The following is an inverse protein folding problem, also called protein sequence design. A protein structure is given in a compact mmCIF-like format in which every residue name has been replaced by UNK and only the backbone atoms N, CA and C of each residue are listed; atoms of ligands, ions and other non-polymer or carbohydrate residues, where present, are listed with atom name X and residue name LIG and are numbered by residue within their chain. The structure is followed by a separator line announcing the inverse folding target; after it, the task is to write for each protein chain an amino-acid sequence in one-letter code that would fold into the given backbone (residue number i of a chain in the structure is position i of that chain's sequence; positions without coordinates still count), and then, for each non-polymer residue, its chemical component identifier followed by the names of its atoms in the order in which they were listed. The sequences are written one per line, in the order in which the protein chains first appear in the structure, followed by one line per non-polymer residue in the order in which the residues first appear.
data_IF_026659548491
#
_entry.id   IF_026659548491
#
_cell.length_a   1.000
_cell.length_b   1.000
_cell.length_c   1.000
_cell.angle_alpha   90.00
_cell.angle_beta   90.00
_cell.angle_gamma   90.00
#
_symmetry.space_group_name_H-M   'P 1'
#
loop_
_entity.id
_entity.type
_entity.pdbx_description
1 polymer ?
#
# COMPACT_ATOMS: atom_id res chain seq x y z
N UNK A 1 -1.15 -44.39 4.04
CA UNK A 1 0.14 -43.23 4.55
C UNK A 1 0.70 -42.44 2.77
N UNK A 2 -0.01 -41.20 2.98
CA UNK A 2 0.69 -40.53 1.84
C UNK A 2 1.40 -40.24 2.08
N UNK A 3 2.87 -39.92 1.42
CA UNK A 3 4.02 -39.51 1.48
C UNK A 3 3.58 -37.95 1.25
N UNK A 4 4.00 -36.85 2.31
CA UNK A 4 4.20 -35.65 1.77
C UNK A 4 5.10 -35.30 0.52
N UNK A 5 4.27 -34.41 -0.16
CA UNK A 5 5.09 -33.50 -1.44
C UNK A 5 6.28 -32.71 -1.57
N UNK A 6 7.50 -33.41 -2.06
CA UNK A 6 8.85 -32.80 -2.48
C UNK A 6 8.83 -31.19 -2.25
N UNK A 7 7.68 -30.94 -2.54
CA UNK A 7 7.89 -29.52 -3.65
C UNK A 7 8.39 -28.13 -2.49
N UNK A 8 8.44 -28.33 -0.88
CA UNK A 8 8.45 -26.87 -0.16
C UNK A 8 10.16 -26.63 -0.12
N UNK A 9 10.93 -27.70 -0.28
CA UNK A 9 12.23 -27.60 -0.20
C UNK A 9 13.47 -27.25 -1.26
N UNK A 10 12.83 -26.81 -2.33
CA UNK A 10 13.36 -26.08 -3.57
C UNK A 10 13.97 -24.71 -3.64
N UNK A 11 13.08 -24.41 -2.42
CA UNK A 11 13.69 -22.68 -2.14
C UNK A 11 14.56 -21.68 -2.12
N UNK A 12 15.70 -22.44 -1.81
CA UNK A 12 17.35 -22.14 -1.49
C UNK A 12 18.70 -22.62 -1.64
N UNK A 13 18.08 -24.02 -2.89
CA UNK A 13 19.52 -23.96 -4.18
C UNK A 13 19.74 -22.84 -5.05
N UNK A 14 20.75 -21.53 -4.16
CA UNK A 14 21.31 -21.12 -5.20
C UNK A 14 22.13 -21.75 -5.88
N UNK A 15 21.58 -21.25 -7.66
CA UNK A 15 22.33 -21.94 -8.87
C UNK A 15 23.49 -21.51 -9.10
N UNK A 16 24.67 -22.32 -8.82
CA UNK A 16 26.19 -21.75 -9.08
C UNK A 16 25.83 -20.90 -10.41
N UNK A 17 26.43 -20.24 -10.16
CA UNK A 17 26.67 -19.24 -11.18
C UNK A 17 26.96 -18.99 -12.55
N UNK A 18 26.66 -19.77 -13.69
CA UNK A 18 26.77 -19.99 -14.84
C UNK A 18 26.69 -18.42 -15.64
N UNK A 19 27.97 -18.48 -16.52
CA UNK A 19 28.19 -17.37 -17.22
C UNK A 19 26.64 -16.54 -17.81
N UNK A 20 26.17 -15.25 -16.97
CA UNK A 20 24.98 -14.66 -17.58
C UNK A 20 24.89 -14.66 -19.22
N UNK A 21 24.43 -15.20 -19.86
CA UNK A 21 23.93 -14.55 -21.05
C UNK A 21 23.23 -13.21 -20.85
N UNK A 22 23.41 -12.05 -21.71
CA UNK A 22 23.26 -10.86 -21.58
C UNK A 22 21.90 -10.98 -22.14
N UNK A 23 20.66 -10.55 -20.70
CA UNK A 23 19.42 -10.57 -21.73
C UNK A 23 19.15 -9.84 -23.02
N UNK A 24 17.90 -9.98 -23.60
CA UNK A 24 17.62 -9.61 -24.84
C UNK A 24 16.68 -8.76 -24.52
N UNK A 25 17.18 -7.48 -24.37
CA UNK A 25 16.12 -6.13 -24.43
C UNK A 25 15.17 -6.02 -25.69
N UNK A 26 14.09 -5.82 -25.76
CA UNK A 26 13.08 -5.86 -26.86
C UNK A 26 13.39 -4.08 -26.88
N UNK A 27 13.74 -3.23 -28.20
CA UNK A 27 13.51 -1.67 -27.72
C UNK A 27 12.23 -1.56 -27.80
N UNK A 28 11.98 -0.36 -27.15
CA UNK A 28 10.78 0.07 -26.73
C UNK A 28 10.45 0.46 -28.28
N UNK A 29 8.95 -0.28 -28.96
CA UNK A 29 7.87 0.19 -30.15
C UNK A 29 6.59 -0.01 -29.92
N UNK A 30 5.97 0.60 -30.69
CA UNK A 30 4.64 0.86 -30.50
C UNK A 30 3.66 -0.75 -31.17
N UNK A 31 3.07 -1.37 -30.51
CA UNK A 31 2.48 -2.86 -30.47
C UNK A 31 1.17 -2.86 -30.53
N UNK A 32 0.68 -2.05 -30.21
CA UNK A 32 -0.77 -1.91 -30.06
C UNK A 32 -1.76 -2.04 -31.41
N UNK A 33 -2.41 -3.12 -30.35
CA UNK A 33 -3.44 -3.56 -31.60
C UNK A 33 -5.17 -3.76 -30.99
N UNK A 34 -5.09 -2.95 -30.25
CA UNK A 34 -6.07 -1.96 -29.12
C UNK A 34 -6.53 -0.98 -30.06
N UNK A 35 -7.65 -1.03 -30.69
CA UNK A 35 -7.90 -0.14 -32.03
C UNK A 35 -9.54 0.59 -31.34
N UNK A 36 -10.35 -0.53 -30.51
CA UNK A 36 -11.62 -0.15 -30.26
C UNK A 36 -11.24 1.09 -28.66
N UNK A 37 -11.85 2.21 -28.46
CA UNK A 37 -12.02 3.13 -27.11
C UNK A 37 -12.69 2.14 -26.68
N UNK A 38 -13.68 0.85 -26.02
CA UNK A 38 -14.24 0.31 -25.38
C UNK A 38 -12.87 -0.47 -24.89
N UNK A 39 -12.28 -1.21 -25.72
CA UNK A 39 -11.04 -1.46 -25.40
C UNK A 39 -10.19 -0.81 -24.74
N UNK A 40 -9.69 0.40 -25.08
CA UNK A 40 -8.84 0.85 -24.27
C UNK A 40 -9.82 1.62 -22.98
N UNK A 41 -11.10 1.67 -22.78
CA UNK A 41 -11.19 2.01 -21.83
C UNK A 41 -11.44 0.79 -20.02
N UNK A 42 -11.81 -0.17 -21.24
CA UNK A 42 -11.50 -1.62 -20.25
C UNK A 42 -9.97 -1.87 -19.45
N UNK A 43 -8.83 -1.43 -20.89
CA UNK A 43 -7.30 -1.54 -20.21
C UNK A 43 -7.16 -0.96 -19.10
N UNK A 44 -7.79 0.46 -18.90
CA UNK A 44 -7.65 1.46 -18.45
C UNK A 44 -8.16 1.17 -17.00
N UNK A 45 -9.36 0.72 -17.03
CA UNK A 45 -10.16 0.18 -16.13
C UNK A 45 -9.38 -0.68 -15.10
N UNK A 46 -9.11 -1.70 -15.97
CA UNK A 46 -8.20 -2.66 -15.61
C UNK A 46 -6.55 -2.10 -14.78
N UNK A 47 -6.13 -1.84 -15.29
CA UNK A 47 -4.58 -1.42 -14.69
C UNK A 47 -4.97 0.24 -13.45
N UNK A 48 -5.81 0.79 -13.89
CA UNK A 48 -5.95 2.24 -12.88
C UNK A 48 -6.71 1.78 -11.52
N UNK A 49 -7.44 0.71 -11.55
CA UNK A 49 -8.53 0.52 -10.44
C UNK A 49 -7.70 -0.36 -9.06
N UNK A 50 -6.61 -0.68 -9.08
CA UNK A 50 -6.35 -1.28 -8.31
C UNK A 50 -5.42 0.28 -7.48
N UNK A 51 -4.85 1.59 -8.53
CA UNK A 51 -4.43 2.21 -8.05
C UNK A 51 -5.73 3.83 -7.34
N UNK A 52 -6.40 3.47 -7.99
CA UNK A 52 -7.59 4.49 -7.49
C UNK A 52 -8.23 3.95 -6.41
N UNK A 53 -8.48 2.39 -6.11
CA UNK A 53 -8.78 2.06 -5.05
C UNK A 53 -7.88 2.44 -3.76
N UNK A 54 -6.51 1.82 -3.80
CA UNK A 54 -5.48 2.50 -2.86
C UNK A 54 -5.22 3.78 -2.52
N UNK A 55 -6.16 4.69 -3.69
CA UNK A 55 -5.33 6.01 -2.77
C UNK A 55 -7.21 6.27 -2.45
N UNK A 56 -8.31 6.37 -3.18
CA UNK A 56 -9.65 6.81 -2.67
C UNK A 56 -10.32 6.42 -1.56
N UNK A 57 -9.52 5.34 -1.48
CA UNK A 57 -10.11 4.37 0.12
C UNK A 57 -8.76 4.12 1.30
N UNK A 58 -8.05 4.41 0.69
CA UNK A 58 -6.64 4.12 1.32
C UNK A 58 -6.05 5.42 2.23
N UNK A 59 -6.74 6.76 1.55
CA UNK A 59 -6.15 7.99 2.36
C UNK A 59 -6.81 8.72 3.23
N UNK A 60 -5.96 9.20 4.11
CA UNK A 60 -6.64 9.72 5.95
C UNK A 60 -7.15 10.98 5.31
N UNK A 61 -8.50 11.26 6.24
CA UNK A 61 -8.71 12.82 6.16
C UNK A 61 -7.97 13.06 6.84
N UNK A 62 -7.54 14.31 6.43
CA UNK A 62 -6.10 15.37 7.07
C UNK A 62 -7.30 16.46 8.13
N UNK A 63 -7.07 16.33 9.41
CA UNK A 63 -7.37 17.39 10.20
C UNK A 63 -6.38 18.29 10.86
N UNK A 64 -7.39 19.76 10.48
CA UNK A 64 -5.72 20.70 10.89
C UNK A 64 -6.04 21.04 12.32
N UNK A 65 -5.21 21.09 12.89
CA UNK A 65 -4.97 21.38 14.51
C UNK A 65 -4.86 22.85 14.75
N UNK A 66 -3.93 23.51 13.70
CA UNK A 66 -3.56 24.43 14.25
C UNK A 66 -3.88 25.31 12.70
N UNK A 67 -3.90 26.68 13.25
CA UNK A 67 -4.81 27.75 12.01
C UNK A 67 -4.02 27.95 10.81
N UNK A 68 -3.02 27.00 10.50
CA UNK A 68 -2.27 27.00 9.35
C UNK A 68 -2.09 25.49 8.31
N UNK A 69 -2.82 26.23 7.42
CA UNK A 69 -3.08 24.44 6.24
C UNK A 69 -1.76 23.75 5.98
N UNK A 70 -1.65 22.68 5.90
CA UNK A 70 -0.44 22.04 5.40
C UNK A 70 -0.41 22.26 3.46
N UNK A 71 1.16 22.65 3.39
CA UNK A 71 1.11 22.82 1.94
C UNK A 71 0.93 21.66 1.35
N UNK A 72 0.36 22.35 0.02
CA UNK A 72 0.01 20.80 -0.80
C UNK A 72 1.77 19.88 -0.91
N UNK A 73 2.86 20.15 -1.07
CA UNK A 73 3.87 18.81 -0.70
C UNK A 73 4.26 18.52 0.63
N UNK A 74 3.66 18.92 1.39
CA UNK A 74 3.20 17.88 2.66
C UNK A 74 2.68 16.88 2.77
N UNK A 75 0.59 17.01 1.56
CA UNK A 75 -0.08 16.27 1.78
C UNK A 75 0.45 15.28 0.77
N UNK A 76 1.22 15.17 -0.06
CA UNK A 76 1.83 14.07 -0.62
C UNK A 76 1.94 12.82 -0.81
N UNK A 77 3.04 13.20 0.11
CA UNK A 77 4.07 11.74 1.05
C UNK A 77 2.52 10.94 1.54
N UNK A 78 1.15 11.46 2.08
CA UNK A 78 -0.24 10.79 2.65
C UNK A 78 -0.93 10.29 1.14
N UNK A 79 -0.25 10.03 -0.04
CA UNK A 79 -1.24 9.54 -1.18
C UNK A 79 -0.01 8.03 -1.22
N UNK A 80 1.13 7.93 -0.71
CA UNK A 80 2.69 7.04 -1.18
C UNK A 80 1.53 6.01 -0.35
N UNK A 81 1.52 4.56 -1.36
CA UNK A 81 0.81 3.63 -1.09
C UNK A 81 1.97 2.68 0.30
N UNK A 82 3.51 2.90 0.73
CA UNK A 82 3.57 2.85 2.10
C UNK A 82 3.13 3.42 3.04
N UNK A 83 2.84 4.99 2.90
CA UNK A 83 2.42 5.49 3.81
C UNK A 83 0.95 4.86 4.33
N UNK A 84 0.16 4.87 3.28
CA UNK A 84 -1.20 4.06 3.09
C UNK A 84 -1.52 2.74 4.00
N UNK A 85 -0.49 1.90 3.59
CA UNK A 85 -0.29 0.53 4.07
C UNK A 85 0.24 0.66 5.57
N UNK A 86 1.02 1.47 5.66
CA UNK A 86 1.74 2.11 7.53
C UNK A 86 0.19 2.19 8.24
N UNK A 87 -0.60 3.49 7.36
CA UNK A 87 -2.38 3.68 8.38
C UNK A 87 -2.84 2.10 8.82
N UNK A 88 -3.09 1.36 7.41
CA UNK A 88 -3.91 0.17 7.82
C UNK A 88 -3.19 -1.10 9.25
N UNK A 89 -1.29 -0.75 8.94
CA UNK A 89 -0.87 -1.75 10.03
C UNK A 89 -1.19 -0.67 11.56
N UNK A 90 -1.38 0.60 11.51
CA UNK A 90 -1.33 1.60 12.69
C UNK A 90 -2.58 1.27 13.81
N UNK A 91 -3.52 1.08 12.74
CA UNK A 91 -4.75 1.42 12.97
C UNK A 91 -5.27 0.02 13.86
N UNK A 92 -4.70 -1.27 13.34
CA UNK A 92 -4.42 -2.57 13.68
C UNK A 92 -3.59 -2.89 15.04
N UNK A 93 -2.48 -2.69 14.98
CA UNK A 93 -1.82 -2.76 16.22
C UNK A 93 -2.47 -1.35 17.27
N UNK A 94 -2.95 -0.69 17.43
CA UNK A 94 -3.46 0.28 18.35
C UNK A 94 -4.78 -0.42 18.73
N UNK A 95 -5.95 -0.98 18.13
CA UNK A 95 -7.17 -1.93 18.08
C UNK A 95 -6.72 -3.10 19.00
N UNK A 96 -5.56 -3.65 18.58
CA UNK A 96 -5.09 -4.95 19.16
C UNK A 96 -4.89 -4.59 21.04
N UNK A 97 -3.78 -3.46 21.35
CA UNK A 97 -3.54 -3.16 22.13
C UNK A 97 -4.56 -2.49 23.07
N UNK A 98 -5.88 -2.00 22.35
CA UNK A 98 -6.43 -1.30 23.40
C UNK A 98 -7.29 -2.18 24.36
N UNK A 99 -7.26 -1.70 25.85
CA UNK A 99 -7.97 -2.32 27.05
C UNK A 99 -9.69 -1.63 26.82
N UNK A 100 -9.51 -0.47 26.25
CA UNK A 100 -11.07 0.11 25.88
C UNK A 100 -10.77 0.75 24.77
N UNK A 101 -11.74 0.09 23.52
CA UNK A 101 -11.94 0.93 22.54
C UNK A 101 -13.64 1.52 22.09
N UNK A 102 -13.11 2.66 22.01
CA UNK A 102 -14.86 3.32 22.10
C UNK A 102 -14.34 4.01 20.37
N UNK A 103 -15.35 4.79 20.03
CA UNK A 103 -16.34 5.41 18.83
C UNK A 103 -14.81 6.53 18.59
N UNK A 104 -14.41 7.10 19.74
CA UNK A 104 -13.53 8.61 19.42
C UNK A 104 -12.10 7.68 19.34
N UNK A 105 -11.64 6.51 19.95
CA UNK A 105 -10.57 5.91 19.80
C UNK A 105 -10.38 5.52 17.95
N UNK A 106 -11.63 4.65 17.47
CA UNK A 106 -12.02 4.82 16.35
C UNK A 106 -11.67 5.96 15.33
N UNK A 107 -12.10 7.46 15.65
CA UNK A 107 -12.12 8.67 14.96
C UNK A 107 -10.74 8.92 14.88
N UNK A 108 -10.01 8.99 15.99
CA UNK A 108 -8.92 9.70 15.98
C UNK A 108 -7.80 8.49 15.11
N UNK A 109 -7.72 7.44 15.43
CA UNK A 109 -7.04 6.52 14.65
C UNK A 109 -6.96 6.61 12.69
N UNK A 110 -8.32 6.88 12.33
CA UNK A 110 -7.99 7.21 10.88
C UNK A 110 -8.29 8.71 10.49
N UNK A 111 -7.85 9.53 11.40
CA UNK A 111 -7.48 10.71 11.13
C UNK A 111 -6.22 10.76 11.04
N UNK A 112 -5.91 11.82 9.77
CA UNK A 112 -4.55 12.52 9.67
C UNK A 112 -4.22 13.64 10.26
N UNK A 113 -3.61 14.13 11.65
CA UNK A 113 -3.56 15.51 11.73
C UNK A 113 -2.72 16.36 11.89
N UNK A 114 -2.53 17.53 11.52
CA UNK A 114 -1.59 18.55 11.23
C UNK A 114 -1.61 19.35 12.30
N UNK A 115 -0.40 19.45 13.09
CA UNK A 115 -0.01 20.17 14.28
C UNK A 115 0.10 21.80 13.56
N UNK A 116 0.59 22.11 12.30
CA UNK A 116 0.70 22.90 12.19
C UNK A 116 2.39 23.38 11.05
N UNK A 117 2.87 22.36 11.67
CA UNK A 117 4.49 21.80 10.90
C UNK A 117 4.47 20.28 10.67
N UNK A 118 3.90 19.67 11.12
CA UNK A 118 3.65 17.86 10.88
C UNK A 118 2.36 17.25 11.01
N UNK A 119 2.56 16.22 10.36
CA UNK A 119 1.74 14.91 10.52
C UNK A 119 2.16 14.50 11.50
N UNK A 120 0.97 14.35 12.61
CA UNK A 120 1.25 13.74 14.30
C UNK A 120 -0.20 12.34 14.05
N UNK A 121 -0.06 11.24 14.52
CA UNK A 121 -0.99 10.44 14.39
C UNK A 121 -0.46 9.41 15.83
N UNK A 122 0.04 10.18 16.90
CA UNK A 122 0.72 9.66 17.75
C UNK A 122 -0.28 9.50 19.08
N UNK A 123 0.02 8.76 19.59
CA UNK A 123 -0.95 7.62 20.96
C UNK A 123 -1.36 9.33 22.41
N UNK A 124 -0.66 10.31 21.68
CA UNK A 124 -1.01 11.79 22.64
C UNK A 124 -1.97 12.69 21.78
N UNK A 125 -1.76 12.07 20.56
CA UNK A 125 -2.98 13.07 19.68
C UNK A 125 -4.05 12.37 19.51
N UNK A 126 -4.46 11.04 19.73
CA UNK A 126 -5.09 10.25 19.55
C UNK A 126 -6.09 10.97 21.04
N UNK A 127 -5.71 10.90 22.14
CA UNK A 127 -6.19 11.10 23.37
C UNK A 127 -6.76 12.29 23.53
N UNK A 128 -5.78 13.25 23.03
CA UNK A 128 -6.01 14.66 23.12
C UNK A 128 -6.90 15.76 22.02
N UNK A 129 -7.08 14.31 21.26
CA UNK A 129 -8.03 15.44 19.77
C UNK A 129 -9.62 15.10 20.46
N UNK A 130 -9.82 13.99 21.02
CA UNK A 130 -11.12 13.67 21.65
C UNK A 130 -12.18 15.03 22.72
N UNK A 131 -11.82 16.12 22.14
CA UNK A 131 -12.57 17.14 22.74
C UNK A 131 -12.64 18.14 21.75
N UNK A 132 -11.99 17.76 20.39
CA UNK A 132 -12.25 18.48 19.08
C UNK A 132 -13.35 17.58 18.12
N UNK A 133 -13.48 16.28 18.71
CA UNK A 133 -14.96 16.00 17.72
C UNK A 133 -16.03 16.19 17.45
N UNK A 134 -17.04 17.32 16.34
CA UNK A 134 -17.32 17.16 16.07
C UNK A 134 -18.44 16.52 15.76
N UNK A 135 -18.07 15.10 15.20
CA UNK A 135 -19.28 13.73 14.59
C UNK A 135 -18.25 12.85 14.97
N UNK A 136 -19.00 12.11 16.23
CA UNK A 136 -18.82 10.62 16.35
C UNK A 136 -18.94 9.87 15.04
N UNK A 137 -18.46 8.76 15.19
CA UNK A 137 -18.74 7.78 14.21
C UNK A 137 -20.00 7.13 15.07
N UNK A 138 -20.94 6.16 14.72
CA UNK A 138 -22.41 5.82 14.67
C UNK A 138 -22.08 4.36 15.91
N UNK A 139 -20.77 3.65 15.49
CA UNK A 139 -20.54 2.48 16.46
C UNK A 139 -18.89 2.69 16.57
N UNK A 140 -18.37 1.52 17.23
CA UNK A 140 -16.98 1.25 17.54
C UNK A 140 -16.31 0.64 16.54
N UNK A 141 -16.87 0.04 15.70
CA UNK A 141 -16.77 -0.34 14.39
C UNK A 141 -17.72 -0.08 12.93
N UNK A 142 -16.97 -0.34 11.96
CA UNK A 142 -17.38 -0.36 10.56
C UNK A 142 -19.08 -1.17 10.36
N UNK A 143 -20.24 -0.53 9.96
CA UNK A 143 -21.18 -1.48 9.60
C UNK A 143 -20.74 -2.35 8.28
N UNK A 144 -21.23 -3.53 8.22
CA UNK A 144 -21.66 -5.02 7.05
C UNK A 144 -22.41 -3.61 5.87
N UNK A 145 -23.16 -2.98 6.00
CA UNK A 145 -23.19 -2.23 4.83
C UNK A 145 -23.04 -0.95 4.88
N UNK A 146 -21.46 -0.48 4.19
CA UNK A 146 -21.53 0.87 4.30
C UNK A 146 -20.09 0.83 3.19
N UNK A 147 -19.44 2.64 2.46
CA UNK A 147 -18.69 2.92 1.69
C UNK A 147 -17.42 1.93 2.09
N UNK A 148 -17.08 1.54 3.04
CA UNK A 148 -15.80 1.63 3.74
C UNK A 148 -15.58 -0.76 3.62
N UNK A 149 -16.73 -1.24 4.02
CA UNK A 149 -17.17 -2.37 3.64
C UNK A 149 -16.47 -2.84 2.06
N UNK A 150 -17.42 -2.10 1.15
CA UNK A 150 -17.47 -1.82 -0.11
C UNK A 150 -15.65 -2.17 -0.56
N UNK A 151 -15.31 -0.75 -0.11
CA UNK A 151 -13.84 -0.38 -0.53
C UNK A 151 -13.07 -1.62 -0.34
N UNK A 152 -13.17 -2.39 0.95
CA UNK A 152 -12.22 -3.73 1.42
C UNK A 152 -12.85 -4.77 0.70
N UNK A 153 -13.77 -5.27 0.19
CA UNK A 153 -14.34 -6.22 -0.60
C UNK A 153 -13.56 -5.62 -1.94
N UNK A 154 -13.62 -4.58 -2.70
CA UNK A 154 -12.84 -4.61 -3.82
C UNK A 154 -11.46 -4.65 -3.81
N UNK A 155 -11.00 -4.24 -2.72
CA UNK A 155 -9.33 -4.42 -2.34
C UNK A 155 -9.09 -5.60 -2.54
N UNK A 156 -9.85 -6.43 -1.67
CA UNK A 156 -9.38 -7.72 -1.39
C UNK A 156 -9.67 -8.96 -2.59
N UNK A 157 -10.84 -8.18 -3.10
CA UNK A 157 -10.91 -9.19 -4.46
C UNK A 157 -10.07 -9.02 -6.08
N UNK A 158 -9.67 -7.66 -5.55
CA UNK A 158 -8.56 -7.42 -7.01
C UNK A 158 -7.45 -8.02 -6.59
N UNK A 159 -6.92 -8.21 -4.67
CA UNK A 159 -5.81 -8.62 -4.60
C UNK A 159 -5.83 -10.20 -4.39
N UNK A 160 -6.80 -10.93 -5.01
CA UNK A 160 -7.07 -12.24 -5.03
C UNK A 160 -6.75 -12.59 -6.34
N UNK A 161 -7.29 -12.05 -7.48
CA UNK A 161 -7.18 -11.52 -8.92
C UNK A 161 -5.75 -11.68 -9.30
N UNK A 162 -4.87 -10.61 -8.46
CA UNK A 162 -3.86 -10.55 -8.63
C UNK A 162 -2.62 -12.20 -8.55
N UNK A 163 -3.12 -12.37 -6.71
CA UNK A 163 -2.56 -13.55 -6.56
C UNK A 163 -2.64 -14.82 -7.52
N UNK A 164 -4.03 -15.09 -8.20
CA UNK A 164 -4.06 -16.08 -8.81
C UNK A 164 -3.08 -16.12 -10.26
N UNK A 165 -2.94 -14.80 -10.74
CA UNK A 165 -2.40 -15.11 -11.98
C UNK A 165 -0.80 -14.64 -11.84
N UNK A 166 -0.05 -14.31 -10.14
CA UNK A 166 1.18 -14.94 -9.98
C UNK A 166 1.29 -16.61 -9.85
N UNK A 167 0.45 -16.96 -9.27
CA UNK A 167 -0.07 -18.81 -8.84
C UNK A 167 0.04 -19.39 -10.32
N UNK A 168 -0.84 -18.96 -11.19
CA UNK A 168 -1.02 -19.63 -12.39
C UNK A 168 0.33 -19.45 -13.51
N UNK A 169 1.03 -18.40 -12.91
CA UNK A 169 2.13 -18.04 -14.03
C UNK A 169 3.46 -18.97 -13.21
N UNK A 170 3.68 -19.45 -12.14
CA UNK A 170 4.61 -20.14 -10.90
C UNK A 170 4.50 -21.43 -11.41
N UNK A 171 3.06 -21.82 -11.85
CA UNK A 171 3.12 -23.28 -12.11
C UNK A 171 3.63 -23.49 -13.68
N UNK A 172 4.78 -24.01 -13.93
CA UNK A 172 5.09 -24.18 -15.49
C UNK A 172 4.56 -24.84 -16.34
N UNK A 173 2.94 -24.86 -16.13
CA UNK A 173 2.26 -26.12 -17.14
C UNK A 173 1.64 -24.65 -17.99
N UNK A 174 1.45 -23.52 -17.75
CA UNK A 174 0.87 -22.41 -18.55
C UNK A 174 1.61 -21.56 -18.55
N UNK A 175 2.07 -20.55 -19.67
CA UNK A 175 2.94 -19.70 -19.73
C UNK A 175 2.41 -18.21 -18.94
N UNK A 176 2.91 -17.59 -18.23
CA UNK A 176 2.01 -16.43 -17.85
C UNK A 176 1.93 -15.22 -18.60
N UNK A 177 0.81 -15.17 -19.25
CA UNK A 177 0.58 -14.30 -20.15
C UNK A 177 -0.73 -13.05 -19.76
N UNK A 178 -0.38 -12.63 -19.30
CA UNK A 178 -0.74 -10.82 -18.41
C UNK A 178 0.50 -10.08 -18.17
N UNK A 179 1.04 -9.76 -18.96
CA UNK A 179 2.28 -9.16 -19.08
C UNK A 179 1.76 -8.23 -19.87
N UNK A 180 1.22 -7.33 -19.57
CA UNK A 180 0.56 -6.02 -20.24
C UNK A 180 -0.13 -4.74 -19.24
N UNK A 181 -0.39 -3.59 -19.73
CA UNK A 181 -0.98 -2.43 -19.11
C UNK A 181 -1.73 -2.36 -17.63
N UNK A 182 -2.69 -3.60 -17.97
CA UNK A 182 -3.58 -3.76 -16.85
C UNK A 182 -3.06 -4.36 -15.50
N UNK A 183 -1.51 -5.11 -15.87
CA UNK A 183 -1.06 -5.74 -14.59
C UNK A 183 -0.06 -4.70 -13.75
N UNK A 184 0.11 -3.38 -14.28
CA UNK A 184 0.78 -2.68 -13.73
C UNK A 184 0.61 -2.01 -12.33
N UNK A 185 -0.38 -1.85 -12.00
CA UNK A 185 -0.32 -2.18 -10.59
C UNK A 185 -1.07 -3.19 -9.47
N UNK A 186 -0.82 -4.60 -10.07
CA UNK A 186 -1.19 -5.50 -9.88
C UNK A 186 -0.03 -5.79 -8.27
N UNK A 187 1.03 -5.31 -8.01
CA UNK A 187 1.36 -5.33 -6.73
C UNK A 187 0.53 -4.42 -5.59
N UNK A 188 -0.34 -3.11 -6.17
CA UNK A 188 -0.81 -2.26 -5.44
C UNK A 188 -2.14 -3.44 -5.18
N UNK A 189 -2.59 -4.24 -5.70
CA UNK A 189 -3.81 -4.80 -5.55
C UNK A 189 -3.74 -6.08 -4.09
N UNK A 190 -2.32 -6.68 -4.62
CA UNK A 190 -1.85 -7.67 -3.40
C UNK A 190 -1.71 -6.82 -1.93
N UNK A 191 -1.15 -5.67 -2.13
CA UNK A 191 -0.87 -5.11 -1.05
C UNK A 191 -2.11 -4.55 -0.04
N UNK A 192 -3.15 -4.38 -0.97
CA UNK A 192 -4.49 -3.94 -0.75
C UNK A 192 -4.56 -5.17 0.29
N UNK A 193 -4.76 -6.12 0.51
CA UNK A 193 -4.72 -7.44 1.44
C UNK A 193 -4.21 -7.29 3.08
N UNK A 194 -3.53 -5.95 2.71
CA UNK A 194 -3.23 -5.18 4.54
C UNK A 194 -4.74 -4.55 5.17
N UNK A 195 -5.52 -4.09 4.10
CA UNK A 195 -6.49 -3.25 4.76
C UNK A 195 -7.58 -3.77 5.08
N UNK A 196 -7.28 -5.88 4.70
CA UNK A 196 -8.04 -6.90 5.44
C UNK A 196 -8.10 -6.31 7.20
N UNK A 197 -6.88 -6.42 7.81
CA UNK A 197 -6.65 -6.22 9.25
C UNK A 197 -6.99 -4.82 10.04
N UNK A 198 -7.41 -3.75 9.32
CA UNK A 198 -7.97 -2.68 10.27
C UNK A 198 -9.45 -2.69 9.62
N UNK A 199 -10.01 -3.09 8.75
CA UNK A 199 -11.28 -3.43 8.36
C UNK A 199 -12.61 -3.36 8.90
N UNK A 200 -12.58 -3.71 9.83
CA UNK A 200 -13.38 -3.38 11.19
C UNK A 200 -13.65 -1.89 11.53
N UNK A 201 -12.28 -1.80 11.42
CA UNK A 201 -12.27 -0.16 12.18
C UNK A 201 -11.96 1.21 11.54
N UNK A 202 -11.95 1.06 10.10
CA UNK A 202 -11.11 1.73 9.25
C UNK A 202 -12.63 2.50 8.58
N UNK A 203 -12.77 3.67 8.78
CA UNK A 203 -13.84 4.49 8.53
C UNK A 203 -13.65 5.70 8.02
N UNK A 204 -14.72 6.58 7.37
CA UNK A 204 -14.16 7.83 7.23
C UNK A 204 -15.46 8.40 7.82
N UNK A 205 -16.24 8.06 8.84
CA UNK A 205 -17.52 8.55 9.15
C UNK A 205 -17.47 9.87 10.69
N UNK A 206 -16.34 9.89 10.55
CA UNK A 206 -16.15 11.27 12.15
C UNK A 206 -16.01 12.70 11.29
N UNK A 207 -16.03 13.59 12.15
CA UNK A 207 -15.43 15.06 11.88
C UNK A 207 -14.79 15.45 13.12
N UNK A 208 -14.25 16.72 13.15
CA UNK A 208 -13.00 17.10 13.87
C UNK A 208 -13.30 18.71 13.56
N UNK A 209 -13.45 19.88 14.70
CA UNK A 209 -13.69 20.78 14.36
C UNK A 209 -12.13 21.42 13.98
N UNK A 210 -12.21 22.12 12.27
CA UNK A 210 -11.08 22.64 12.28
C UNK A 210 -10.42 23.99 12.88
N UNK A 211 -9.46 23.99 13.19
CA UNK A 211 -8.72 24.91 13.96
C UNK A 211 -8.59 26.64 13.52
N UNK A 212 -9.71 26.80 12.90
CA UNK A 212 -9.98 28.04 12.37
C UNK A 212 -9.65 29.00 12.74
N UNK A 213 -9.18 30.12 12.88
CA UNK A 213 -8.84 31.35 13.70
C UNK A 213 -9.49 31.88 14.67
N UNK A 214 -8.37 32.21 15.80
CA UNK A 214 -8.85 32.31 17.36
C UNK A 214 -9.64 33.84 17.32
N UNK A 215 -10.96 34.21 16.25
CA UNK A 215 -11.70 35.18 16.48
C UNK A 215 -13.61 34.61 16.19
N UNK A 216 -13.27 33.34 15.68
CA UNK A 216 -15.18 32.87 15.29
C UNK A 216 -15.08 31.82 16.21
N UNK A 217 -15.39 32.29 17.52
CA UNK A 217 -15.91 31.39 18.74
C UNK A 217 -16.97 30.49 18.21
N UNK A 218 -17.69 29.69 18.17
CA UNK A 218 -18.71 28.89 18.30
C UNK A 218 -19.65 29.17 19.28
N UNK A 219 -20.12 29.56 19.61
CA UNK A 219 -21.54 30.10 20.88
C UNK A 219 -22.09 28.82 21.60
N UNK A 220 -21.47 27.63 21.64
CA UNK A 220 -21.40 26.84 22.66
C UNK A 220 -20.00 25.93 23.33
N UNK A 221 -20.02 26.46 24.46
CA UNK A 221 -18.84 25.99 25.43
C UNK A 221 -18.15 26.68 26.45
N UNK A 222 -18.74 27.44 27.03
CA UNK A 222 -17.98 28.25 28.76
C UNK A 222 -17.49 27.41 29.12
N UNK A 223 -16.30 26.40 29.08
CA UNK A 223 -15.50 26.07 30.20
C UNK A 223 -14.21 26.42 28.75
N UNK A 224 -13.26 26.84 29.48
CA UNK A 224 -11.91 27.07 29.65
C UNK A 224 -11.24 25.69 28.69
N UNK A 225 -10.88 26.55 27.45
CA UNK A 225 -9.89 26.03 26.04
C UNK A 225 -8.61 26.45 26.70
N UNK A 226 -7.58 25.50 26.90
CA UNK A 226 -6.33 26.04 27.03
C UNK A 226 -5.91 25.72 25.52
N UNK A 227 -5.47 26.95 24.54
CA UNK A 227 -5.04 26.81 22.86
C UNK A 227 -3.87 25.24 23.35
N UNK A 228 -4.34 24.72 22.15
CA UNK A 228 -3.27 23.65 21.83
C UNK A 228 -1.62 25.02 21.64
N UNK A 229 -0.78 25.12 22.86
CA UNK A 229 0.39 25.90 23.00
C UNK A 229 1.04 25.06 22.17
N UNK A 230 1.76 25.22 20.94
CA UNK A 230 3.05 25.44 20.71
C UNK A 230 4.08 25.03 21.55
N UNK A 231 4.11 23.75 22.03
CA UNK A 231 5.08 22.93 22.99
C UNK A 231 5.50 21.37 22.89
N UNK A 232 5.70 21.56 21.45
CA UNK A 232 6.54 20.30 20.53
C UNK A 232 7.47 19.47 21.40
N UNK A 233 8.11 20.36 22.50
CA UNK A 233 9.03 19.74 23.09
C UNK A 233 9.14 19.23 24.63
N UNK A 234 8.14 19.52 25.39
CA UNK A 234 7.23 19.31 26.69
C UNK A 234 7.06 17.58 26.39
N UNK A 235 7.27 17.19 27.34
CA UNK A 235 7.26 15.44 27.86
C UNK A 235 5.68 15.37 27.80
N UNK A 236 5.03 14.50 27.36
CA UNK A 236 3.36 14.42 27.57
C UNK A 236 3.04 14.49 28.83
N UNK A 237 2.26 15.61 29.08
CA UNK A 237 1.22 15.67 31.03
C UNK A 237 1.39 14.41 31.16
N UNK A 238 1.32 14.46 32.23
CA UNK A 238 1.57 13.03 33.28
C UNK A 238 0.07 12.68 33.31
N UNK A 239 -0.95 13.35 32.98
CA UNK A 239 -2.29 13.25 32.80
C UNK A 239 -2.64 12.96 31.40
N UNK A 240 -1.52 13.09 30.60
CA UNK A 240 -2.29 12.44 28.74
C UNK A 240 -1.40 10.80 29.20
N UNK A 241 0.25 10.76 29.63
CA UNK A 241 0.36 9.45 29.92
C UNK A 241 -0.03 8.50 30.94
N UNK A 242 -0.66 8.91 31.65
CA UNK A 242 -1.92 8.20 32.60
C UNK A 242 -2.95 7.69 31.52
N UNK A 243 -4.03 8.60 30.92
CA UNK A 243 -4.98 8.41 30.28
C UNK A 243 -4.48 7.38 29.28
N UNK A 244 -3.21 7.65 28.08
CA UNK A 244 -2.69 6.21 27.62
C UNK A 244 -2.58 5.45 28.07
N UNK A 245 -1.92 5.49 29.49
CA UNK A 245 -2.14 3.95 30.43
C UNK A 245 -3.39 3.47 30.36
N UNK A 246 -3.66 3.88 30.74
CA UNK A 246 -5.50 3.37 31.16
C UNK A 246 -6.04 2.74 30.08
N UNK A 247 -5.95 3.80 28.85
CA UNK A 247 -6.45 2.81 27.20
C UNK A 247 -5.86 2.01 26.58
N UNK A 248 -4.62 1.99 26.71
CA UNK A 248 -4.08 0.93 26.17
C UNK A 248 -2.70 -0.20 26.62
N UNK A 249 -2.53 -1.13 25.94
CA UNK A 249 -1.26 -1.65 26.56
C UNK A 249 -0.12 -1.22 26.31
N UNK A 250 0.97 -1.47 27.33
CA UNK A 250 2.15 -1.36 26.70
C UNK A 250 2.43 -1.86 25.22
N UNK A 251 4.14 -0.90 24.70
CA UNK A 251 4.03 -1.43 23.24
C UNK A 251 4.76 -2.84 23.00
N UNK A 252 5.57 -3.18 24.07
CA UNK A 252 5.84 -5.08 24.35
C UNK A 252 5.12 -5.74 24.64
N UNK A 253 3.59 -5.41 24.88
CA UNK A 253 2.55 -6.22 25.31
C UNK A 253 2.95 -7.48 24.19
N UNK A 254 2.49 -8.98 24.50
CA UNK A 254 2.64 -9.87 23.99
C UNK A 254 1.94 -10.07 22.52
N UNK A 255 0.13 -9.07 22.75
CA UNK A 255 -0.63 -9.07 21.43
C UNK A 255 0.56 -8.34 20.51
N UNK A 256 0.54 -7.24 20.56
CA UNK A 256 1.13 -5.90 20.03
C UNK A 256 2.48 -7.00 19.12
N UNK A 257 3.50 -7.39 19.75
CA UNK A 257 4.76 -8.41 19.45
C UNK A 257 4.28 -9.41 18.30
N UNK A 258 3.13 -10.35 18.89
CA UNK A 258 2.76 -11.06 17.84
C UNK A 258 1.82 -10.26 16.38
N UNK A 259 1.51 -9.26 16.46
CA UNK A 259 0.69 -9.10 15.47
C UNK A 259 1.87 -8.36 14.41
N UNK A 260 2.95 -7.78 15.12
CA UNK A 260 3.84 -6.90 14.60
C UNK A 260 4.59 -7.94 13.98
N UNK A 261 5.06 -9.39 14.38
CA UNK A 261 6.22 -10.36 14.04
C UNK A 261 5.05 -11.31 12.95
N UNK A 262 3.98 -11.01 12.50
CA UNK A 262 2.97 -11.08 11.67
C UNK A 262 3.03 -10.32 10.49
N UNK A 263 2.78 -9.58 10.71
CA UNK A 263 3.27 -8.21 9.68
C UNK A 263 4.48 -8.29 8.77
N UNK A 264 5.37 -8.42 9.58
CA UNK A 264 7.07 -8.77 9.53
C UNK A 264 7.43 -9.79 8.72
N UNK A 265 6.54 -10.80 8.89
CA UNK A 265 6.96 -12.34 7.77
C UNK A 265 6.11 -11.92 6.76
N UNK A 266 4.79 -11.08 7.03
CA UNK A 266 4.03 -11.15 5.37
C UNK A 266 4.70 -9.80 5.04
N UNK A 267 5.51 -8.93 5.30
CA UNK A 267 6.37 -8.13 4.56
C UNK A 267 7.86 -9.14 3.73
N UNK A 268 8.28 -9.77 4.56
CA UNK A 268 9.32 -10.73 4.00
C UNK A 268 9.05 -11.70 3.35
N UNK A 269 7.53 -12.07 3.35
CA UNK A 269 7.01 -12.74 2.10
C UNK A 269 6.61 -12.52 0.44
N UNK A 270 5.79 -11.31 1.10
CA UNK A 270 5.70 -10.41 -0.14
C UNK A 270 6.68 -9.86 -1.22
N UNK A 271 7.90 -9.24 -0.16
CA UNK A 271 9.48 -9.04 -0.54
C UNK A 271 10.10 -10.15 -1.26
N UNK A 272 10.51 -11.48 -0.42
CA UNK A 272 10.57 -12.96 -1.29
C UNK A 272 10.24 -12.90 -2.34
N UNK A 273 8.57 -12.85 -2.97
CA UNK A 273 7.99 -13.04 -4.15
C UNK A 273 7.96 -12.21 -4.90
N UNK A 274 8.52 -10.91 -4.80
CA UNK A 274 8.34 -9.83 -5.72
C UNK A 274 9.88 -10.23 -6.00
N UNK A 275 10.94 -10.01 -5.29
CA UNK A 275 12.51 -10.49 -5.39
C UNK A 275 12.23 -11.65 -6.64
N UNK A 276 11.57 -12.52 -6.22
CA UNK A 276 11.62 -13.72 -7.31
C UNK A 276 11.54 -13.42 -8.60
N UNK A 277 9.97 -12.82 -8.36
CA UNK A 277 9.37 -12.22 -9.66
C UNK A 277 10.44 -11.35 -10.61
N UNK A 278 11.41 -10.79 -9.74
CA UNK A 278 12.25 -9.57 -10.49
C UNK A 278 13.28 -10.42 -11.17
N UNK A 279 13.73 -11.50 -10.31
CA UNK A 279 15.42 -11.99 -10.86
C UNK A 279 15.09 -13.14 -11.85
N UNK A 280 13.83 -13.66 -11.78
CA UNK A 280 12.93 -14.38 -12.86
C UNK A 280 13.53 -13.76 -13.98
N UNK A 281 13.16 -12.54 -14.36
CA UNK A 281 13.23 -11.78 -15.46
C UNK A 281 14.86 -11.86 -15.97
N UNK A 282 15.78 -11.07 -14.65
CA UNK A 282 17.34 -11.12 -15.07
C UNK A 282 18.00 -12.02 -14.59
N UNK A 283 18.17 -12.60 -14.18
CA UNK A 283 19.04 -13.83 -13.68
C UNK A 283 18.59 -15.40 -14.12
N UNK A 284 17.53 -15.52 -13.59
CA UNK A 284 16.95 -16.87 -13.87
C UNK A 284 16.75 -17.31 -15.56
N UNK A 285 17.16 -17.12 -16.66
CA UNK A 285 17.12 -18.11 -17.10
C UNK A 285 17.44 -19.01 -17.17
N UNK A 286 16.05 -20.31 -16.86
CA UNK A 286 16.69 -21.78 -16.39
C UNK A 286 17.16 -22.34 -17.51
N UNK A 287 18.45 -23.17 -17.77
CA UNK A 287 18.97 -23.94 -18.84
C UNK A 287 17.82 -24.73 -19.02
N UNK A 288 17.15 -24.37 -20.28
CA UNK A 288 16.22 -25.73 -21.09
C UNK A 288 14.88 -24.95 -20.88
N UNK A 289 14.94 -23.30 -20.44
CA UNK A 289 13.71 -23.14 -20.71
C UNK A 289 12.83 -22.71 -22.31
N UNK A 290 12.53 -23.35 -22.57
CA UNK A 290 11.80 -22.99 -23.91
C UNK A 290 11.25 -21.79 -24.44
N UNK A 291 10.99 -20.58 -23.52
CA UNK A 291 11.09 -19.56 -23.32
C UNK A 291 11.82 -18.40 -23.08
N UNK A 292 13.07 -18.40 -23.45
CA UNK A 292 14.17 -17.45 -23.64
C UNK A 292 13.60 -16.43 -24.03
N UNK A 293 12.34 -15.63 -23.29
CA UNK A 293 11.67 -14.69 -23.30
C UNK A 293 12.41 -13.03 -23.04
N UNK A 294 12.64 -12.38 -24.10
CA UNK A 294 12.72 -11.21 -24.36
C UNK A 294 12.21 -10.05 -22.76
N UNK A 295 13.47 -8.86 -22.35
CA UNK A 295 12.93 -7.94 -21.71
C UNK A 295 12.18 -6.92 -22.39
N UNK A 296 10.65 -6.70 -22.04
CA UNK A 296 10.25 -5.54 -22.78
C UNK A 296 10.72 -4.69 -22.08
N UNK A 297 10.54 -3.00 -22.55
CA UNK A 297 10.66 -1.49 -21.90
C UNK A 297 9.85 -1.36 -20.69
N UNK A 298 8.75 -1.85 -21.05
CA UNK A 298 7.69 -1.68 -19.88
C UNK A 298 8.18 -2.69 -18.78
N UNK A 299 8.23 -4.10 -18.98
CA UNK A 299 8.44 -4.97 -18.00
C UNK A 299 9.87 -4.23 -16.96
N UNK A 300 10.72 -3.63 -17.55
CA UNK A 300 11.93 -3.18 -16.96
C UNK A 300 11.64 -1.74 -16.03
N UNK A 301 10.93 -1.15 -16.58
CA UNK A 301 10.03 0.20 -15.96
C UNK A 301 9.46 -0.35 -14.70
N UNK A 302 8.41 -1.60 -14.56
CA UNK A 302 7.71 -2.18 -13.72
C UNK A 302 8.40 -2.66 -12.79
N UNK A 303 9.53 -3.27 -13.24
CA UNK A 303 10.28 -3.80 -12.29
C UNK A 303 11.02 -2.86 -11.42
N UNK A 304 11.50 -1.59 -12.00
CA UNK A 304 11.90 -0.44 -11.31
C UNK A 304 10.94 0.44 -10.88
N UNK A 305 9.99 0.13 -10.94
CA UNK A 305 8.65 0.41 -9.99
C UNK A 305 8.70 -0.28 -8.54
N UNK A 306 8.92 -1.47 -8.65
CA UNK A 306 8.31 -2.22 -7.40
C UNK A 306 9.04 -2.23 -6.87
N UNK A 307 10.76 -2.30 -7.52
CA UNK A 307 11.23 -2.28 -6.64
C UNK A 307 11.79 -1.35 -5.15
N UNK A 308 11.52 0.08 -5.80
CA UNK A 308 12.02 0.96 -4.56
C UNK A 308 10.33 1.13 -3.62
N UNK A 309 9.00 0.47 -3.94
CA UNK A 309 8.12 0.18 -3.48
C UNK A 309 8.18 -0.56 -2.38
N UNK A 310 8.40 -1.96 -2.58
CA UNK A 310 8.94 -3.23 -1.76
C UNK A 310 10.36 -3.08 -0.74
N UNK A 311 11.29 -2.31 -1.15
CA UNK A 311 12.44 -1.74 -0.01
C UNK A 311 11.92 -0.69 0.20
N UNK A 312 11.30 0.70 0.32
CA UNK A 312 10.57 1.07 1.13
C UNK A 312 10.11 0.31 1.65
N UNK A 313 8.49 -0.28 1.78
CA UNK A 313 8.01 -1.47 2.60
C UNK A 313 8.34 -1.62 3.15
N UNK A 314 9.89 -2.39 3.06
CA UNK A 314 10.76 -3.16 3.88
C UNK A 314 11.26 -2.66 4.93
N UNK A 315 12.17 -1.18 4.83
CA UNK A 315 12.91 -0.55 5.28
C UNK A 315 11.88 -0.17 6.50
N UNK A 316 10.91 0.57 6.11
CA UNK A 316 9.77 1.68 6.42
C UNK A 316 8.81 0.61 7.51
N UNK A 317 8.42 -0.68 7.28
CA UNK A 317 8.27 -1.64 8.33
C UNK A 317 8.89 -1.94 9.18
N UNK A 318 9.66 -2.37 9.17
CA UNK A 318 11.02 -3.11 9.98
C UNK A 318 11.71 -2.21 10.62
N UNK A 319 12.05 -0.95 10.28
CA UNK A 319 12.29 0.34 11.46
C UNK A 319 11.37 0.30 12.37
N UNK A 320 10.31 0.57 11.51
CA UNK A 320 8.62 0.83 12.68
C UNK A 320 8.61 -0.03 13.14
N UNK A 321 8.46 -1.06 13.07
CA UNK A 321 8.10 -2.29 14.07
C UNK A 321 9.00 -2.59 15.18
N UNK A 322 10.20 -2.26 14.95
CA UNK A 322 11.64 -2.57 15.86
C UNK A 322 11.29 -1.30 17.09
N UNK A 323 11.26 0.15 16.65
CA UNK A 323 11.05 1.71 17.35
C UNK A 323 9.49 0.91 18.30
N UNK A 324 8.88 0.28 17.69
CA UNK A 324 7.21 0.15 18.19
C UNK A 324 6.63 0.86 17.85
N UNK A 325 6.57 2.43 17.45
CA UNK A 325 6.12 3.82 17.14
C UNK A 325 5.18 3.44 16.11
N UNK A 326 3.62 4.27 16.32
CA UNK A 326 2.48 4.05 15.21
C UNK A 326 2.38 4.96 14.37
N UNK A 327 3.45 6.55 14.71
CA UNK A 327 3.67 7.52 13.90
C UNK A 327 4.59 6.69 12.97
N UNK A 328 4.50 7.87 11.59
CA UNK A 328 5.35 7.93 10.63
C UNK A 328 5.87 8.50 10.62
N UNK A 329 7.38 9.07 11.49
CA UNK A 329 7.68 10.12 11.57
C UNK A 329 9.17 10.52 9.85
N UNK A 330 9.01 9.47 9.12
CA UNK A 330 9.79 10.14 7.75
C UNK A 330 8.45 11.11 6.97
N UNK A 331 7.35 10.60 7.29
CA UNK A 331 6.69 10.99 6.46
C UNK A 331 6.82 12.61 5.74
N UNK A 332 7.26 13.65 6.44
CA UNK A 332 7.66 14.91 6.37
C UNK A 332 9.28 15.01 5.89
N UNK A 333 9.83 14.77 6.29
CA UNK A 333 11.53 14.30 5.47
C UNK A 333 11.58 14.58 4.44
N UNK A 334 13.01 15.22 3.38
CA UNK A 334 12.86 15.60 2.26
C UNK A 334 12.89 13.90 1.32
N UNK A 335 13.82 13.37 2.17
CA UNK A 335 14.49 12.12 1.31
C UNK A 335 12.92 11.29 1.48
N UNK A 336 12.16 11.36 2.16
CA UNK A 336 10.45 10.69 1.48
C UNK A 336 9.47 11.06 0.44
N UNK A 337 9.47 12.54 0.47
CA UNK A 337 9.03 13.17 -0.33
C UNK A 337 10.09 12.93 -2.03
N UNK A 338 11.07 13.46 -1.49
CA UNK A 338 11.90 12.56 -3.03
C UNK A 338 11.57 11.00 -3.42
N UNK A 339 11.34 9.93 -2.36
CA UNK A 339 11.18 8.55 -2.71
C UNK A 339 9.78 8.92 -3.60
N UNK A 340 9.06 9.46 -2.94
CA UNK A 340 7.23 9.89 -3.41
C UNK A 340 7.39 10.26 -4.79
N UNK A 341 7.99 11.09 -5.80
CA UNK A 341 8.37 11.69 -6.64
C UNK A 341 8.59 11.23 -7.72
N UNK A 342 9.81 9.72 -6.82
CA UNK A 342 10.47 8.85 -7.99
C UNK A 342 9.44 7.97 -8.41
N UNK A 343 8.65 7.44 -7.66
CA UNK A 343 7.41 6.67 -7.41
C UNK A 343 6.78 6.95 -7.92
N UNK A 344 6.01 8.21 -8.48
CA UNK A 344 4.66 8.47 -9.19
C UNK A 344 5.77 8.45 -10.70
N UNK A 345 6.94 9.44 -10.89
CA UNK A 345 7.57 9.12 -11.68
C UNK A 345 7.82 8.18 -12.47
N UNK A 346 8.71 6.77 -12.29
CA UNK A 346 8.15 5.50 -12.65
C UNK A 346 7.14 5.10 -12.90
N UNK A 347 6.07 4.91 -11.89
CA UNK A 347 4.73 4.89 -12.08
C UNK A 347 4.25 5.10 -13.91
N UNK A 348 4.73 6.73 -13.96
CA UNK A 348 4.00 7.74 -14.94
C UNK A 348 4.59 7.05 -16.39
N UNK A 349 6.02 6.33 -16.50
CA UNK A 349 6.74 6.14 -16.98
C UNK A 349 6.55 4.55 -17.74
N UNK A 350 6.30 3.68 -16.64
CA UNK A 350 5.84 2.75 -16.97
C UNK A 350 4.31 2.47 -17.40
N UNK A 351 3.45 3.67 -17.13
CA UNK A 351 2.29 3.64 -17.40
C UNK A 351 2.29 3.94 -19.18
N UNK A 352 3.09 4.82 -19.34
CA UNK A 352 3.34 5.60 -20.90
C UNK A 352 4.23 4.31 -21.64
N UNK A 353 4.59 3.30 -20.99
CA UNK A 353 5.65 2.28 -21.58
C UNK A 353 4.94 0.98 -22.49
N UNK A 354 4.12 0.85 -21.21
CA UNK A 354 2.70 -0.01 -21.36
C UNK A 354 1.91 0.30 -22.10
N UNK A 355 1.37 1.57 -22.35
CA UNK A 355 -0.02 1.84 -23.21
C UNK A 355 0.89 1.68 -24.83
N UNK A 356 2.24 1.92 -25.08
CA UNK A 356 2.71 2.04 -26.22
C UNK A 356 3.14 -0.10 -26.29
N UNK A 357 3.15 -0.60 -25.32
CA UNK A 357 3.83 -1.81 -25.56
C UNK A 357 2.75 -2.65 -25.87
N UNK A 358 1.42 -2.58 -24.99
CA UNK A 358 0.59 -3.68 -24.61
C UNK A 358 -0.23 -3.73 -26.16
N UNK A 359 -0.82 -5.12 -26.22
CA UNK A 359 -0.84 -5.74 -27.37
C UNK A 359 -2.34 -6.94 -26.83
N UNK A 360 -3.37 -7.25 -27.37
CA UNK A 360 -4.12 -8.52 -27.23
C UNK A 360 -3.42 -9.51 -27.92
N UNK A 361 -3.51 -10.74 -27.31
CA UNK A 361 -3.15 -12.16 -27.94
C UNK A 361 -4.19 -12.74 -29.15
N UNK A 362 -3.45 -12.73 -30.58
CA UNK A 362 -4.32 -12.96 -31.11
C UNK A 362 -4.77 -14.17 -31.67
N UNK A 363 -3.71 -15.46 -31.55
CA UNK A 363 -3.24 -16.45 -31.89
C UNK A 363 -2.89 -17.59 -30.47
N UNK A 364 -3.24 -18.20 -30.16
CA UNK A 364 -3.15 -19.23 -28.79
C UNK A 364 -4.08 -19.65 -28.22
N UNK A 365 -4.09 -20.78 -27.43
CA UNK A 365 -4.75 -20.94 -26.25
C UNK A 365 -5.30 -19.50 -25.07
N UNK A 366 -4.36 -18.51 -25.47
CA UNK A 366 -4.46 -17.40 -24.91
C UNK A 366 -4.36 -15.79 -25.45
N UNK A 367 -5.61 -16.31 -26.21
CA UNK A 367 -6.35 -15.33 -27.66
C UNK A 367 -7.06 -14.01 -26.34
N UNK A 368 -7.34 -13.21 -26.97
CA UNK A 368 -7.67 -12.42 -25.86
C UNK A 368 -6.73 -11.65 -24.57
N UNK A 369 -5.87 -11.89 -24.54
CA UNK A 369 -5.15 -11.98 -23.27
C UNK A 369 -4.39 -11.02 -23.66
N UNK A 370 -3.19 -9.88 -22.50
CA UNK A 370 -2.89 -8.72 -22.51
C UNK A 370 -0.92 -9.21 -21.96
N UNK A 371 -0.19 -8.67 -23.37
CA UNK A 371 1.03 -8.76 -23.16
C UNK A 371 1.72 -7.88 -23.95
N UNK A 372 3.13 -7.26 -23.30
CA UNK A 372 4.00 -6.66 -24.22
C UNK A 372 5.02 -7.19 -24.54
N UNK A 373 4.69 -8.35 -25.21
CA UNK A 373 5.91 -9.46 -25.92
C UNK A 373 5.25 -9.06 -27.38
N UNK A 374 7.11 -9.44 -28.49
CA UNK A 374 6.52 -9.06 -29.93
C UNK A 374 5.27 -10.34 -30.24
N UNK A 375 4.48 -10.48 -31.78
CA UNK A 375 3.88 -11.67 -32.16
C UNK A 375 4.73 -12.69 -31.84
N UNK A 376 5.95 -12.79 -32.67
CA UNK A 376 6.64 -13.59 -32.37
C UNK A 376 7.32 -14.87 -31.55
N UNK A 377 6.09 -14.16 -30.33
CA UNK A 377 6.37 -15.13 -28.93
C UNK A 377 4.86 -15.41 -28.40
N UNK A 378 3.31 -15.50 -29.51
CA UNK A 378 2.63 -15.64 -29.31
C UNK A 378 1.89 -17.28 -29.45
N UNK A 379 3.47 -17.91 -29.88
CA UNK A 379 3.30 -19.46 -30.39
C UNK A 379 2.26 -20.07 -31.43
N UNK A 380 2.27 -19.26 -32.39
CA UNK A 380 1.02 -19.50 -33.40
C UNK A 380 1.62 -20.34 -34.02
N UNK A 381 1.32 -22.05 -33.91
CA UNK A 381 2.19 -22.51 -35.16
C UNK A 381 1.19 -23.06 -36.56
#
# INVERSE_FOLDING_TARGET
MPLPPPYILLLFSLPSAALALSPQVVPLSVRTNISGISDWINVLTLCLAPLASHIVFGLAEPVVLAGKHPPWTERLPLFNPVSIIWRYFAITDRRIRAKCWDRADMAACNAAFWDGERWDGSEEVMVASRRLLTKLPTRSHVLIVSGSTIATLTMALQGVQAITMIVNGATLLVGSHIDGLPALFSFLAIMGFSRLGPALWLSNEYGYTDGGEPGKQSPMGTHGYLPVVDDTDREPSEVTREMISKRLHPVLHWRGILFRAIGFLTALVTIGLSIMSMLRGIVWQFPGDPDNRPLSVSSILMTAMYLPLVLGTLIIHTAYIASGSTVLPCVQSLWYKLYTYVLILLASLAFVAGAFETRVITCSPLCGKYTYLPKEFDGCS
#
